data_IF_719417380898
#
_entry.id   IF_719417380898
#
_cell.length_a   1.000
_cell.length_b   1.000
_cell.length_c   1.000
_cell.angle_alpha   90.00
_cell.angle_beta   90.00
_cell.angle_gamma   90.00
#
_symmetry.space_group_name_H-M   'P 1'
#
loop_
_entity.id
_entity.type
_entity.pdbx_description
1 polymer ?
#
# COMPACT_ATOMS: atom_id res chain seq x y z
N UNK A 1 25.44 -2.48 20.71
CA UNK A 1 24.46 -3.66 21.01
C UNK A 1 23.48 -2.67 19.93
N UNK A 2 22.37 -3.02 19.00
CA UNK A 2 21.42 -2.51 18.71
C UNK A 2 20.43 -1.76 19.06
N UNK A 3 20.32 -0.70 18.15
CA UNK A 3 19.15 0.27 18.94
C UNK A 3 17.88 0.02 18.49
N UNK A 4 17.25 -0.92 19.15
CA UNK A 4 16.21 -1.29 19.25
C UNK A 4 14.50 -0.22 19.67
N UNK A 5 15.25 0.85 20.37
CA UNK A 5 14.05 2.40 20.46
C UNK A 5 14.32 3.00 19.45
N UNK A 6 14.89 2.97 18.38
CA UNK A 6 15.24 3.44 17.12
C UNK A 6 14.05 2.40 15.98
N UNK A 7 13.99 1.53 16.18
CA UNK A 7 13.22 0.75 15.33
C UNK A 7 11.60 1.10 15.32
N UNK A 8 11.30 0.60 14.68
CA UNK A 8 9.28 1.01 14.29
C UNK A 8 8.35 0.42 15.35
N UNK A 9 7.89 1.39 16.27
CA UNK A 9 6.83 0.60 16.66
C UNK A 9 5.75 -0.07 16.48
N UNK A 10 5.47 0.62 15.24
CA UNK A 10 3.91 0.24 15.00
C UNK A 10 4.50 -0.30 13.07
N UNK A 11 3.65 -1.56 12.73
CA UNK A 11 3.68 -2.04 11.17
C UNK A 11 2.16 -1.71 10.98
N UNK A 12 1.74 -0.70 10.01
CA UNK A 12 0.67 -0.08 9.62
C UNK A 12 0.56 -0.68 7.76
N UNK A 13 -0.79 -1.64 7.83
CA UNK A 13 -0.94 -2.08 6.92
C UNK A 13 -1.79 -1.91 6.08
N UNK A 14 -2.30 -0.79 4.81
CA UNK A 14 -3.53 -0.14 4.18
C UNK A 14 -3.70 -1.02 3.02
N UNK A 15 -4.90 -1.25 3.12
CA UNK A 15 -5.83 -2.40 2.36
C UNK A 15 -5.63 -3.77 3.31
N UNK A 16 -5.78 -4.09 4.65
CA UNK A 16 -4.97 -5.01 5.38
C UNK A 16 -6.00 -6.67 5.40
N UNK A 17 -7.10 -6.62 4.40
CA UNK A 17 -7.70 -8.03 4.03
C UNK A 17 -8.12 -8.66 5.49
N UNK A 18 -7.63 -9.46 5.46
CA UNK A 18 -8.07 -10.89 6.39
C UNK A 18 -6.31 -10.68 6.93
N UNK A 19 -5.67 -9.97 7.29
CA UNK A 19 -4.82 -9.49 8.10
C UNK A 19 -3.21 -10.68 8.04
N UNK A 20 -3.40 -11.48 7.32
CA UNK A 20 -2.35 -12.14 6.50
C UNK A 20 -0.67 -11.67 6.34
N UNK A 21 -0.21 -10.50 5.67
CA UNK A 21 0.73 -9.93 5.94
C UNK A 21 1.20 -9.20 7.04
N UNK A 22 0.36 -8.81 7.88
CA UNK A 22 0.67 -7.99 8.83
C UNK A 22 1.24 -9.56 10.09
N UNK A 23 0.22 -10.75 10.14
CA UNK A 23 0.92 -11.84 11.04
C UNK A 23 2.13 -12.56 10.38
N UNK A 24 2.28 -12.54 8.91
CA UNK A 24 3.71 -12.71 8.66
C UNK A 24 5.03 -12.06 8.94
N UNK A 25 4.74 -10.61 9.03
CA UNK A 25 5.93 -9.47 9.32
C UNK A 25 6.22 -9.94 10.65
N UNK A 26 4.90 -9.70 11.79
CA UNK A 26 5.10 -10.27 13.28
C UNK A 26 5.69 -11.51 13.22
N UNK A 27 5.12 -12.63 13.09
CA UNK A 27 6.33 -13.88 12.77
C UNK A 27 7.64 -14.04 12.83
N UNK A 28 7.78 -12.97 11.24
CA UNK A 28 9.35 -12.83 10.90
C UNK A 28 9.99 -12.14 12.42
N UNK A 29 9.35 -11.33 12.64
CA UNK A 29 10.06 -10.41 13.34
C UNK A 29 10.46 -11.39 14.86
N UNK A 30 9.30 -11.33 15.44
CA UNK A 30 9.12 -12.72 16.46
C UNK A 30 10.40 -14.01 16.71
N UNK A 31 10.87 -14.28 15.41
CA UNK A 31 11.33 -15.67 15.68
C UNK A 31 12.45 -15.29 14.65
N UNK A 32 12.79 -14.72 13.37
CA UNK A 32 14.16 -14.40 12.68
C UNK A 32 14.86 -13.11 12.95
N UNK A 33 14.21 -12.52 14.18
CA UNK A 33 15.21 -11.13 14.31
C UNK A 33 15.34 -11.31 15.59
N UNK A 34 16.89 -10.23 15.99
CA UNK A 34 16.89 -9.52 17.40
C UNK A 34 16.13 -9.03 18.22
N UNK A 35 15.38 -8.57 17.24
CA UNK A 35 14.15 -7.44 17.96
C UNK A 35 12.79 -8.49 19.04
N UNK A 36 12.93 -9.71 18.08
CA UNK A 36 11.85 -10.98 18.76
C UNK A 36 12.40 -11.17 19.90
N UNK A 37 13.58 -11.15 20.49
CA UNK A 37 13.78 -11.57 21.80
C UNK A 37 13.98 -10.53 22.85
N UNK A 38 13.44 -9.13 22.59
CA UNK A 38 13.46 -8.20 23.53
C UNK A 38 11.69 -7.47 23.20
N UNK A 39 10.89 -7.78 22.80
CA UNK A 39 9.47 -7.82 22.21
C UNK A 39 8.93 -7.13 23.47
N UNK A 40 9.29 -7.50 25.20
CA UNK A 40 8.43 -7.01 26.10
C UNK A 40 9.16 -5.86 26.45
N UNK A 41 10.02 -5.52 26.35
CA UNK A 41 10.92 -4.32 26.16
C UNK A 41 10.32 -3.04 25.76
N UNK A 42 10.67 -3.98 23.85
CA UNK A 42 10.40 -2.40 22.71
C UNK A 42 9.57 -3.64 22.15
N UNK A 43 8.25 -3.55 22.24
CA UNK A 43 6.52 -3.85 21.68
C UNK A 43 6.52 -3.50 19.94
N UNK A 44 6.27 -4.42 19.35
CA UNK A 44 5.52 -3.92 18.38
C UNK A 44 4.27 -4.90 17.83
N UNK A 45 3.09 -3.27 17.66
CA UNK A 45 1.91 -3.66 17.24
C UNK A 45 1.72 -3.45 15.71
N UNK A 46 1.01 -3.99 15.21
CA UNK A 46 0.35 -4.71 14.00
C UNK A 46 -0.82 -3.33 13.56
N UNK A 47 -0.81 -2.63 12.80
CA UNK A 47 -2.28 -1.97 12.74
C UNK A 47 -2.86 -2.30 10.98
N UNK A 48 -3.90 -2.84 11.18
CA UNK A 48 -4.83 -3.06 9.83
C UNK A 48 -5.96 -1.47 9.72
N UNK A 49 -5.26 -1.24 8.54
CA UNK A 49 -6.06 -0.29 8.18
C UNK A 49 -6.72 -0.91 6.93
N UNK A 50 -8.49 -0.51 6.97
CA UNK A 50 -8.86 -0.77 5.50
C UNK A 50 -10.43 -0.32 5.37
N UNK A 51 -10.50 0.30 4.12
CA UNK A 51 -12.23 1.05 3.91
C UNK A 51 -13.35 -0.15 4.44
N UNK A 52 -13.59 -0.91 4.08
CA UNK A 52 -14.30 -2.07 3.85
C UNK A 52 -14.53 -2.84 5.39
N UNK A 53 -15.42 -2.74 5.85
CA UNK A 53 -15.82 -3.55 7.49
C UNK A 53 -15.24 -4.84 7.51
N UNK A 54 -15.67 -5.77 6.82
CA UNK A 54 -15.51 -7.03 6.84
C UNK A 54 -14.04 -7.29 6.95
N UNK A 55 -13.16 -6.91 5.65
CA UNK A 55 -11.70 -7.59 5.85
C UNK A 55 -11.43 -6.82 7.42
N UNK A 56 -11.85 -5.55 7.69
CA UNK A 56 -11.19 -5.08 9.47
C UNK A 56 -11.76 -5.75 10.20
N UNK A 57 -12.88 -6.23 10.45
CA UNK A 57 -13.54 -7.83 11.53
C UNK A 57 -12.48 -8.71 10.96
N UNK A 58 -12.88 -9.15 10.10
CA UNK A 58 -11.80 -10.46 9.78
C UNK A 58 -9.93 -10.19 10.11
N UNK A 59 -9.39 -9.21 9.66
CA UNK A 59 -8.66 -8.99 10.52
C UNK A 59 -8.08 -8.93 11.80
N UNK A 60 -8.88 -8.08 12.79
CA UNK A 60 -8.62 -7.98 13.91
C UNK A 60 -8.87 -9.02 14.45
N UNK A 61 -9.84 -10.43 14.13
CA UNK A 61 -9.94 -12.15 14.62
C UNK A 61 -8.70 -12.79 14.79
N UNK A 62 -8.21 -12.21 13.28
CA UNK A 62 -7.30 -13.61 12.90
C UNK A 62 -5.84 -12.64 13.74
N UNK A 63 -5.66 -11.65 14.05
CA UNK A 63 -4.69 -10.96 14.73
C UNK A 63 -4.73 -11.56 15.91
N UNK A 64 -6.06 -11.26 17.02
CA UNK A 64 -6.16 -12.08 17.88
C UNK A 64 -5.78 -13.46 18.49
N UNK A 65 -6.61 -14.31 17.36
CA UNK A 65 -6.45 -15.48 17.10
C UNK A 65 -4.84 -16.29 17.40
N UNK A 66 -4.15 -15.21 16.69
CA UNK A 66 -2.31 -15.50 16.81
C UNK A 66 -1.75 -14.82 18.12
N UNK A 67 -2.85 -13.95 18.88
CA UNK A 67 -2.25 -13.19 20.40
C UNK A 67 -1.19 -11.97 19.71
N UNK A 68 -1.55 -11.87 18.58
CA UNK A 68 -0.64 -9.98 18.44
C UNK A 68 -1.03 -9.41 18.96
N UNK A 69 -0.39 -8.39 19.60
CA UNK A 69 -0.48 -6.70 19.46
C UNK A 69 -1.26 -6.04 18.46
N UNK A 70 -2.32 -5.57 18.37
CA UNK A 70 -2.76 -5.01 17.38
C UNK A 70 -3.88 -3.69 17.73
N UNK A 71 -3.92 -3.13 16.39
CA UNK A 71 -5.12 -2.21 16.49
C UNK A 71 -6.04 -2.25 15.36
N UNK A 72 -6.92 -1.76 14.90
CA UNK A 72 -7.83 -2.08 13.66
C UNK A 72 -8.13 -0.51 13.35
N UNK A 73 -8.30 0.45 12.06
CA UNK A 73 -8.89 1.58 12.28
C UNK A 73 -9.62 1.43 10.43
N UNK A 74 -10.49 2.01 10.24
CA UNK A 74 -10.93 2.47 9.13
C UNK A 74 -9.76 2.98 8.23
N UNK A 75 -10.02 3.78 7.35
CA UNK A 75 -8.96 4.48 6.26
C UNK A 75 -8.92 3.70 4.88
N UNK A 76 -8.68 4.64 3.83
CA UNK A 76 -8.80 4.75 2.41
C UNK A 76 -7.56 5.02 1.94
N UNK A 77 -6.53 4.01 1.08
CA UNK A 77 -5.29 4.22 0.73
C UNK A 77 -5.00 5.23 -0.17
N UNK A 78 -5.97 6.17 -1.29
CA UNK A 78 -6.13 7.60 -1.60
C UNK A 78 -6.07 8.67 -0.62
N UNK A 79 -6.28 8.47 0.88
CA UNK A 79 -6.26 9.56 1.95
C UNK A 79 -5.47 9.44 2.89
N UNK A 80 -4.09 9.53 2.85
CA UNK A 80 -2.85 9.01 3.76
C UNK A 80 -3.19 9.89 4.74
N UNK A 81 -3.45 11.36 4.73
CA UNK A 81 -3.92 12.63 5.61
C UNK A 81 -4.49 11.36 6.60
N UNK A 82 -5.87 10.90 5.91
CA UNK A 82 -6.70 10.67 7.14
C UNK A 82 -6.51 9.52 7.86
N UNK A 83 -5.39 8.94 7.34
CA UNK A 83 -4.96 7.47 7.99
C UNK A 83 -4.23 7.74 9.20
N UNK A 84 -3.35 9.09 8.83
CA UNK A 84 -2.30 9.69 10.07
C UNK A 84 -2.90 9.99 11.04
N UNK A 85 -4.41 11.41 10.75
CA UNK A 85 -4.86 11.50 11.75
C UNK A 85 -5.69 10.57 12.83
N UNK A 86 -5.95 9.57 12.03
CA UNK A 86 -6.97 8.34 12.98
C UNK A 86 -5.73 7.83 13.38
N UNK A 87 -4.95 7.11 13.58
CA UNK A 87 -3.49 6.98 13.75
C UNK A 87 -2.91 7.77 15.42
N UNK A 88 -2.85 9.05 15.21
CA UNK A 88 -2.91 9.78 16.19
C UNK A 88 -3.55 9.82 17.10
N UNK A 89 -5.09 9.76 16.41
CA UNK A 89 -6.24 9.75 17.91
C UNK A 89 -6.25 8.35 18.59
N UNK A 90 -5.73 7.37 18.00
CA UNK A 90 -5.24 6.03 18.62
C UNK A 90 -4.10 5.76 19.54
N UNK A 91 -3.33 7.15 19.44
CA UNK A 91 -2.20 7.25 20.03
C UNK A 91 -1.10 6.49 19.94
N UNK A 92 -1.11 6.51 18.51
CA UNK A 92 0.00 5.51 17.27
C UNK A 92 0.78 7.14 16.86
N UNK A 93 1.85 6.83 17.23
CA UNK A 93 3.25 7.88 17.09
C UNK A 93 3.56 7.91 15.50
N UNK A 94 3.37 8.86 14.74
CA UNK A 94 3.63 8.89 13.01
C UNK A 94 5.23 8.59 13.02
N UNK A 95 5.99 9.30 14.02
CA UNK A 95 7.34 8.67 13.83
C UNK A 95 8.04 7.25 14.27
N UNK A 96 7.32 6.53 14.78
CA UNK A 96 7.46 5.03 15.34
C UNK A 96 6.57 4.52 14.24
N UNK A 97 6.38 4.46 12.81
CA UNK A 97 5.57 3.87 11.90
C UNK A 97 6.47 3.62 10.73
N UNK A 98 6.24 2.32 10.20
CA UNK A 98 6.26 1.84 8.72
C UNK A 98 4.91 1.74 8.04
N UNK A 99 5.02 1.94 7.16
CA UNK A 99 3.90 1.71 6.55
C UNK A 99 4.68 0.37 5.65
N UNK A 100 3.09 -0.38 5.44
CA UNK A 100 3.01 -1.49 4.17
C UNK A 100 1.77 -1.47 3.74
N UNK A 101 1.95 -1.96 2.13
CA UNK A 101 0.81 -2.57 1.42
C UNK A 101 1.47 -3.64 0.58
N UNK A 102 0.29 -4.60 0.02
CA UNK A 102 0.84 -5.28 -1.09
C UNK A 102 -0.50 -5.26 -2.17
N UNK A 103 -0.42 -5.41 -3.27
CA UNK A 103 -0.99 -4.98 -4.03
C UNK A 103 -2.26 -4.51 -4.40
N UNK A 104 -2.32 -2.79 -3.72
CA UNK A 104 -3.46 -2.22 -3.44
C UNK A 104 -3.58 -0.77 -3.95
N UNK A 105 -2.37 0.10 -4.97
CA UNK A 105 -2.07 1.36 -5.05
C UNK A 105 -2.92 0.88 -6.68
N UNK A 106 -2.98 -0.32 -7.48
CA UNK A 106 -3.57 -0.17 -8.61
C UNK A 106 -5.34 0.06 -8.83
N UNK A 107 -5.67 -1.08 -7.30
CA UNK A 107 -7.28 -0.82 -6.91
C UNK A 107 -8.30 0.46 -5.90
N UNK A 108 -6.75 0.99 -6.40
CA UNK A 108 -7.79 2.36 -5.39
C UNK A 108 -8.66 3.07 -6.24
N UNK A 109 -9.54 3.93 -5.18
CA UNK A 109 -10.29 4.61 -5.85
C UNK A 109 -10.07 5.82 -7.07
N UNK A 110 -9.92 6.17 -8.75
CA UNK A 110 -9.65 6.87 -9.11
C UNK A 110 -9.86 8.32 -8.61
N UNK A 111 -8.58 9.06 -8.76
CA UNK A 111 -8.81 10.75 -8.42
C UNK A 111 -8.25 11.43 -9.39
N UNK A 112 -8.58 12.34 -10.16
CA UNK A 112 -8.34 13.12 -11.06
C UNK A 112 -7.38 13.83 -10.56
N UNK A 113 -6.90 13.98 -11.52
CA UNK A 113 -5.13 14.76 -10.99
C UNK A 113 -5.80 16.38 -11.32
N UNK A 114 -5.44 16.76 -9.69
CA UNK A 114 -5.59 18.60 -9.68
C UNK A 114 -4.95 19.77 -10.44
N UNK A 115 -3.68 19.00 -11.05
CA UNK A 115 -3.08 19.65 -11.95
C UNK A 115 -2.36 19.24 -12.89
N UNK A 116 -1.69 20.16 -14.05
CA UNK A 116 -1.04 18.64 -15.57
C UNK A 116 0.23 18.21 -15.23
N UNK A 117 0.33 17.46 -15.50
CA UNK A 117 2.04 17.13 -15.53
C UNK A 117 2.63 18.05 -15.83
N UNK A 118 4.03 17.37 -15.70
CA UNK A 118 5.36 18.30 -16.10
C UNK A 118 5.34 18.03 -17.49
N UNK A 119 6.05 18.54 -18.62
CA UNK A 119 5.82 18.01 -20.36
C UNK A 119 6.54 17.02 -19.96
N UNK A 120 7.90 16.83 -19.24
CA UNK A 120 8.78 15.59 -18.92
C UNK A 120 8.00 14.34 -18.57
N UNK A 121 7.24 14.16 -18.24
CA UNK A 121 5.96 13.44 -17.00
C UNK A 121 5.13 12.85 -18.41
N UNK A 122 4.75 13.72 -18.39
CA UNK A 122 3.39 13.67 -19.95
C UNK A 122 3.98 13.05 -21.01
N UNK A 123 5.40 13.64 -21.67
CA UNK A 123 6.17 12.34 -22.70
C UNK A 123 6.03 11.14 -22.52
N UNK A 124 6.55 11.14 -21.13
CA UNK A 124 6.82 9.60 -20.68
C UNK A 124 5.80 8.78 -20.37
N UNK A 125 4.56 8.89 -19.66
CA UNK A 125 2.94 8.54 -19.64
C UNK A 125 3.14 7.72 -21.32
N UNK A 126 2.82 9.34 -22.32
CA UNK A 126 2.63 8.80 -23.88
C UNK A 126 3.18 7.95 -24.12
N UNK A 127 4.48 7.31 -23.69
CA UNK A 127 5.24 6.61 -24.28
C UNK A 127 5.17 5.44 -23.96
N UNK A 128 5.08 5.25 -22.52
CA UNK A 128 5.61 3.86 -21.08
C UNK A 128 3.99 3.55 -21.32
N UNK A 129 3.28 4.01 -21.94
CA UNK A 129 1.77 3.77 -21.38
C UNK A 129 0.52 3.35 -22.95
N UNK A 130 1.40 3.41 -23.77
CA UNK A 130 0.65 3.83 -24.99
C UNK A 130 -0.16 2.83 -25.87
N UNK A 131 0.36 1.43 -25.27
CA UNK A 131 -1.12 0.69 -25.43
C UNK A 131 -1.48 -0.11 -24.44
N UNK A 132 -1.65 0.71 -23.08
CA UNK A 132 -2.20 0.53 -22.03
C UNK A 132 -4.02 0.94 -21.97
N UNK A 133 -4.51 0.26 -21.76
CA UNK A 133 -6.43 1.10 -22.04
C UNK A 133 -6.65 1.35 -20.47
N UNK A 134 -7.37 2.56 -19.81
CA UNK A 134 -8.30 2.76 -18.38
C UNK A 134 -9.44 3.19 -18.69
N UNK A 135 -10.01 2.64 -18.30
CA UNK A 135 -11.64 2.89 -17.84
C UNK A 135 -12.42 3.69 -16.89
N UNK A 136 -12.93 4.61 -16.74
CA UNK A 136 -13.93 4.63 -16.01
C UNK A 136 -15.19 3.82 -15.38
N UNK A 137 -15.86 4.38 -14.67
CA UNK A 137 -16.94 3.34 -14.38
C UNK A 137 -18.22 2.92 -15.03
N UNK A 138 -18.15 4.47 -16.06
CA UNK A 138 -18.75 4.71 -17.39
C UNK A 138 -18.34 3.97 -18.86
N UNK A 139 -17.25 3.33 -18.85
CA UNK A 139 -16.61 2.50 -19.65
C UNK A 139 -16.01 3.10 -20.46
N UNK A 140 -15.75 4.87 -20.32
CA UNK A 140 -15.30 5.99 -21.05
C UNK A 140 -13.01 5.72 -20.72
N UNK A 141 -12.70 5.78 -21.85
CA UNK A 141 -10.88 5.29 -21.75
C UNK A 141 -10.66 7.12 -20.87
N UNK A 142 -9.84 6.63 -19.78
CA UNK A 142 -9.10 7.82 -19.28
C UNK A 142 -7.73 7.83 -19.91
N UNK A 143 -7.48 9.09 -20.20
CA UNK A 143 -6.30 9.25 -21.03
C UNK A 143 -4.69 8.83 -20.17
N UNK A 144 -3.91 8.21 -20.88
CA UNK A 144 -2.89 7.71 -20.35
C UNK A 144 -2.07 9.09 -19.32
N UNK A 145 -2.16 10.25 -19.93
CA UNK A 145 -1.61 11.51 -18.84
C UNK A 145 -2.61 11.94 -17.49
N UNK A 146 -3.66 11.56 -17.75
CA UNK A 146 -4.70 11.75 -16.57
C UNK A 146 -3.88 10.59 -15.30
N UNK A 147 -4.46 9.16 -16.06
CA UNK A 147 -4.19 8.20 -14.93
C UNK A 147 -2.87 8.17 -14.60
N UNK A 148 -1.30 8.68 -15.35
CA UNK A 148 -0.31 8.70 -15.03
C UNK A 148 -0.42 10.47 -13.89
N UNK A 149 -0.54 11.00 -14.49
CA UNK A 149 -1.11 12.24 -13.01
C UNK A 149 -1.85 11.52 -12.04
N UNK A 150 -2.89 10.96 -12.10
CA UNK A 150 -3.48 10.35 -10.42
C UNK A 150 -2.90 9.84 -10.09
N UNK A 151 -2.17 8.86 -10.45
CA UNK A 151 -0.24 8.28 -9.85
C UNK A 151 0.60 8.78 -9.06
N UNK A 152 1.10 9.70 -9.82
CA UNK A 152 1.62 10.60 -9.32
C UNK A 152 1.48 11.73 -7.93
N UNK A 153 0.43 11.97 -8.05
CA UNK A 153 -0.26 13.21 -7.39
C UNK A 153 -0.90 12.01 -5.90
N UNK A 154 -0.81 10.51 -6.00
CA UNK A 154 -1.54 9.47 -5.15
C UNK A 154 0.06 9.78 -4.19
N UNK A 155 0.54 9.18 -4.70
CA UNK A 155 2.14 9.14 -4.57
C UNK A 155 2.90 10.34 -3.72
N UNK A 156 2.54 11.48 -4.12
CA UNK A 156 2.64 12.63 -3.25
C UNK A 156 2.18 12.93 -2.39
N UNK A 157 0.59 12.36 -2.17
CA UNK A 157 -0.17 12.90 -0.89
C UNK A 157 0.30 11.76 0.12
N UNK A 158 0.94 10.50 -0.31
CA UNK A 158 1.85 9.41 0.62
C UNK A 158 2.98 10.19 0.84
N UNK A 159 3.86 10.51 0.03
CA UNK A 159 5.22 11.30 0.27
C UNK A 159 5.07 12.47 1.67
N UNK A 160 3.96 13.34 1.65
CA UNK A 160 3.64 14.59 2.21
C UNK A 160 3.51 13.63 3.68
N UNK A 161 3.29 12.48 3.88
CA UNK A 161 2.62 12.11 4.97
C UNK A 161 4.16 11.00 6.37
N UNK A 162 4.83 10.38 5.38
CA UNK A 162 5.78 9.51 5.02
C UNK A 162 7.47 10.00 5.70
N UNK A 163 7.60 11.51 5.51
CA UNK A 163 8.22 11.73 5.79
C UNK A 163 8.66 12.01 7.71
N UNK A 164 7.82 11.66 8.11
CA UNK A 164 7.80 11.60 9.71
C UNK A 164 8.58 9.99 10.29
N UNK A 165 8.43 9.33 9.57
CA UNK A 165 8.01 7.53 10.02
C UNK A 165 9.28 6.82 9.51
N UNK A 166 9.24 5.73 9.22
CA UNK A 166 9.71 4.76 8.53
C UNK A 166 10.19 4.38 6.73
N UNK A 167 8.90 5.24 6.40
CA UNK A 167 8.92 5.40 5.03
C UNK A 167 7.64 4.14 4.68
N UNK A 168 7.50 3.29 3.63
CA UNK A 168 6.79 2.80 2.88
C UNK A 168 7.41 1.46 2.16
N UNK A 169 7.09 0.52 2.63
CA UNK A 169 6.90 -0.64 2.22
C UNK A 169 5.67 -0.96 0.97
N UNK A 170 6.03 -1.33 -0.27
CA UNK A 170 4.99 -1.71 -1.13
C UNK A 170 5.63 -3.10 -2.05
N UNK A 171 4.73 -3.88 -1.96
CA UNK A 171 4.15 -4.80 -3.04
C UNK A 171 2.82 -4.02 -4.34
N UNK A 172 3.60 -4.34 -5.71
CA UNK A 172 2.52 -3.79 -6.77
C UNK A 172 2.56 -5.21 -7.75
N UNK A 173 1.70 -5.24 -8.46
CA UNK A 173 1.55 -5.81 -10.02
C UNK A 173 1.38 -4.59 -10.80
N UNK A 174 1.88 -5.28 -11.94
CA UNK A 174 2.22 -4.19 -12.85
C UNK A 174 1.82 -4.94 -14.72
N UNK A 175 0.78 -3.93 -15.11
CA UNK A 175 0.89 -4.96 -16.68
C UNK A 175 2.03 -4.92 -17.66
N UNK A 176 2.03 -5.51 -18.93
CA UNK A 176 3.28 -5.24 -19.30
C UNK A 176 2.61 -4.89 -20.96
N UNK A 177 3.73 -4.19 -21.91
CA UNK A 177 2.94 -3.88 -22.93
C UNK A 177 2.85 -4.92 -23.86
N UNK A 178 1.61 -4.65 -24.73
CA UNK A 178 1.40 -6.08 -26.01
C UNK A 178 2.94 -6.42 -26.89
N UNK A 179 3.59 -5.85 -26.87
CA UNK A 179 4.92 -6.50 -27.54
C UNK A 179 5.47 -7.29 -26.76
N UNK A 180 5.78 -7.50 -25.53
CA UNK A 180 6.39 -7.77 -24.20
C UNK A 180 5.25 -9.45 -24.05
N UNK A 181 4.03 -8.74 -24.02
CA UNK A 181 3.37 -9.74 -23.38
C UNK A 181 3.37 -11.02 -24.82
N UNK A 182 3.25 -10.64 -26.13
CA UNK A 182 2.87 -11.07 -27.21
C UNK A 182 4.33 -11.85 -27.15
N UNK A 183 5.38 -11.28 -26.99
CA UNK A 183 7.00 -12.12 -26.71
C UNK A 183 6.67 -13.32 -25.95
N UNK A 184 6.43 -13.12 -24.75
CA UNK A 184 6.35 -14.15 -23.80
C UNK A 184 4.85 -14.73 -23.44
N UNK A 185 4.49 -15.08 -24.55
CA UNK A 185 2.34 -14.96 -24.06
C UNK A 185 2.51 -16.56 -23.29
N UNK A 186 3.26 -17.70 -23.41
CA UNK A 186 3.06 -18.77 -22.65
C UNK A 186 4.17 -18.74 -21.68
N UNK A 187 4.85 -17.67 -20.58
CA UNK A 187 5.64 -17.82 -19.98
C UNK A 187 5.25 -16.37 -19.06
N UNK A 188 3.98 -15.53 -19.19
CA UNK A 188 3.45 -14.76 -18.68
C UNK A 188 2.10 -14.84 -18.23
N UNK A 189 1.39 -14.21 -17.15
CA UNK A 189 0.29 -13.83 -17.38
C UNK A 189 -0.66 -12.63 -17.11
N UNK A 190 0.12 -11.81 -18.17
CA UNK A 190 -0.06 -10.67 -18.73
C UNK A 190 -1.51 -10.58 -19.63
N UNK A 191 -1.50 -11.61 -20.52
CA UNK A 191 -2.72 -11.52 -21.51
C UNK A 191 -4.24 -11.95 -20.66
N UNK A 192 -4.09 -12.59 -19.70
CA UNK A 192 -5.02 -12.68 -18.91
C UNK A 192 -5.80 -11.70 -17.56
N UNK A 193 -4.38 -11.20 -17.34
CA UNK A 193 -4.78 -10.74 -15.93
C UNK A 193 -4.94 -9.21 -16.31
N UNK A 194 -4.13 -8.79 -17.52
CA UNK A 194 -4.25 -7.09 -17.86
C UNK A 194 -5.80 -6.93 -18.41
N UNK A 195 -6.49 -7.79 -18.60
CA UNK A 195 -7.84 -7.65 -19.47
C UNK A 195 -8.49 -7.31 -18.35
N UNK A 196 -8.82 -7.98 -16.98
CA UNK A 196 -10.05 -8.30 -15.76
C UNK A 196 -9.29 -7.24 -14.65
N UNK A 197 -8.16 -6.59 -14.83
CA UNK A 197 -7.79 -5.62 -13.71
C UNK A 197 -8.38 -4.37 -13.92
#
# INVERSE_FOLDING_TARGET
GEKFDKQPQFIVDTGCGDGSLLIHIYEYVRTQTPRGRVLADYPLTMVGVDLNEDPRVTTAVNLSKNNIPHLVIPGDVGKPADIVQSLKKKKVDPTKTLHVRSFLDHDRPYIAATSPLSSASALFAMEQLSDFVHLDKEGKIISNTDVFGSLVQHFERWAAVLDVGFGLLVLEVMMLDVSTTRRFFNDNVSFPLDLVQ
#
